data_IF_959912498048
#
_entry.id   IF_959912498048
#
_cell.length_a   1.000
_cell.length_b   1.000
_cell.length_c   1.000
_cell.angle_alpha   90.00
_cell.angle_beta   90.00
_cell.angle_gamma   90.00
#
_symmetry.space_group_name_H-M   'P 1'
#
loop_
_entity.id
_entity.type
_entity.pdbx_description
1 polymer ?
#
# COMPACT_ATOMS: atom_id res chain seq x y z
N UNK A 1 -21.95 1.83 -17.59
CA UNK A 1 -22.04 0.85 -16.37
C UNK A 1 -20.48 0.86 -16.45
N UNK A 2 -19.94 0.71 -15.34
CA UNK A 2 -18.54 0.66 -14.78
C UNK A 2 -18.54 -1.06 -14.31
N UNK A 3 -17.39 -1.57 -14.71
CA UNK A 3 -16.96 -2.64 -14.51
C UNK A 3 -16.19 -3.21 -12.93
N UNK A 4 -16.52 -3.57 -12.03
CA UNK A 4 -14.97 -3.48 -10.65
C UNK A 4 -15.02 -5.30 -10.99
N UNK A 5 -13.01 -4.72 -10.98
CA UNK A 5 -12.36 -5.88 -11.74
C UNK A 5 -11.89 -6.32 -10.11
N UNK A 6 -12.20 -7.22 -9.59
CA UNK A 6 -11.48 -8.04 -8.19
C UNK A 6 -9.98 -8.81 -8.83
N UNK A 7 -8.96 -8.42 -8.03
CA UNK A 7 -7.74 -9.21 -8.29
C UNK A 7 -7.09 -9.85 -6.74
N UNK A 8 -6.41 -11.15 -7.05
CA UNK A 8 -5.83 -11.57 -5.93
C UNK A 8 -4.44 -11.27 -6.60
N UNK A 9 -3.10 -10.29 -5.37
CA UNK A 9 -2.04 -10.12 -6.28
C UNK A 9 -1.40 -11.13 -5.34
N UNK A 10 -1.56 -11.85 -4.18
CA UNK A 10 -0.53 -12.40 -3.33
C UNK A 10 -0.06 -11.89 -2.36
N UNK A 11 1.27 -12.03 -1.95
CA UNK A 11 2.01 -11.83 -1.21
C UNK A 11 3.43 -10.40 -2.07
N UNK A 12 3.42 -9.36 -1.88
CA UNK A 12 4.02 -8.21 -2.55
C UNK A 12 4.42 -7.44 -1.56
N UNK A 13 6.17 -7.20 -1.90
CA UNK A 13 6.50 -5.66 -1.50
C UNK A 13 5.80 -4.90 -1.36
N UNK A 14 5.89 -3.97 -0.59
CA UNK A 14 5.09 -2.70 -0.57
C UNK A 14 5.72 -2.12 -1.24
N UNK A 15 6.64 -1.85 -1.62
CA UNK A 15 7.30 -1.11 -2.92
C UNK A 15 6.60 -1.03 -4.11
N UNK A 16 6.71 -2.54 -4.45
CA UNK A 16 6.15 -3.06 -5.69
C UNK A 16 4.17 -2.32 -6.05
N UNK A 17 3.80 -3.06 -4.75
CA UNK A 17 2.26 -2.62 -4.70
C UNK A 17 1.95 -1.59 -4.63
N UNK A 18 2.53 -0.21 -4.36
CA UNK A 18 3.00 1.29 -4.12
C UNK A 18 2.64 1.34 -5.81
N UNK A 19 3.74 0.83 -6.63
CA UNK A 19 4.10 1.68 -7.75
C UNK A 19 2.36 1.12 -8.72
N UNK A 20 1.88 -0.39 -8.70
CA UNK A 20 1.33 -0.85 -9.20
C UNK A 20 -0.30 0.31 -8.36
N UNK A 21 -0.10 0.34 -7.71
CA UNK A 21 -1.71 1.16 -7.29
C UNK A 21 -1.53 2.78 -7.49
N UNK A 22 -0.46 3.59 -8.11
CA UNK A 22 -0.36 4.35 -8.37
C UNK A 22 -0.28 4.68 -9.84
N UNK A 23 0.04 3.39 -10.95
CA UNK A 23 -0.61 3.35 -12.04
C UNK A 23 -1.97 3.22 -12.24
N UNK A 24 -2.55 2.26 -11.81
CA UNK A 24 -4.38 1.95 -11.50
C UNK A 24 -4.59 3.13 -11.35
N UNK A 25 -4.33 4.10 -10.35
CA UNK A 25 -5.52 4.91 -9.78
C UNK A 25 -5.31 6.34 -10.69
N UNK A 26 -4.24 6.59 -11.53
CA UNK A 26 -4.33 6.96 -12.61
C UNK A 26 -5.04 6.58 -13.73
N UNK A 27 -5.02 5.59 -14.22
CA UNK A 27 -5.84 4.80 -15.49
C UNK A 27 -7.22 4.44 -14.88
N UNK A 28 -7.53 4.76 -13.74
CA UNK A 28 -8.89 5.07 -13.55
C UNK A 28 -9.70 5.95 -13.36
N UNK A 29 -9.04 7.10 -12.85
CA UNK A 29 -9.02 8.36 -12.68
C UNK A 29 -9.78 9.13 -14.20
N UNK A 30 -9.58 8.05 -15.38
CA UNK A 30 -9.64 9.10 -16.61
C UNK A 30 -11.25 8.90 -16.97
N UNK A 31 -12.30 10.12 -17.32
CA UNK A 31 -13.26 9.59 -17.57
C UNK A 31 -14.25 8.29 -18.18
N UNK A 32 -13.11 8.55 -19.54
CA UNK A 32 -13.48 7.61 -20.19
C UNK A 32 -12.69 5.92 -20.04
N UNK A 33 -12.38 5.49 -18.50
CA UNK A 33 -11.94 4.63 -18.24
C UNK A 33 -12.86 3.42 -17.61
N UNK A 34 -13.45 2.25 -18.31
CA UNK A 34 -14.96 1.49 -17.64
C UNK A 34 -14.53 0.81 -16.56
N UNK A 35 -13.46 0.58 -15.86
CA UNK A 35 -13.32 0.28 -15.04
C UNK A 35 -12.49 0.55 -13.58
N UNK A 36 -12.96 -0.21 -12.28
CA UNK A 36 -12.83 0.23 -11.59
C UNK A 36 -11.53 -1.51 -10.53
N UNK A 37 -10.96 -1.09 -9.81
CA UNK A 37 -10.33 -2.30 -9.09
C UNK A 37 -10.50 -2.54 -7.64
N UNK A 38 -10.37 -3.47 -6.69
CA UNK A 38 -10.14 -3.95 -5.74
C UNK A 38 -9.09 -5.02 -5.47
N UNK A 39 -8.21 -4.49 -5.04
CA UNK A 39 -6.63 -5.11 -4.91
C UNK A 39 -6.92 -5.91 -3.70
N UNK A 40 -6.47 -7.04 -3.67
CA UNK A 40 -6.70 -8.19 -2.51
C UNK A 40 -4.98 -8.33 -2.52
N UNK A 41 -4.60 -8.58 -1.22
CA UNK A 41 -3.03 -8.82 -1.06
C UNK A 41 -2.52 -8.74 0.11
N UNK A 42 -1.39 -9.58 0.11
CA UNK A 42 -0.31 -9.25 1.44
C UNK A 42 0.76 -8.55 1.27
N UNK A 43 1.30 -7.87 2.32
CA UNK A 43 2.64 -7.06 1.90
C UNK A 43 3.98 -8.63 3.16
N UNK A 44 5.03 -8.29 2.60
CA UNK A 44 6.08 -8.50 3.18
C UNK A 44 5.82 -7.61 4.79
N UNK A 45 6.78 -7.85 5.77
CA UNK A 45 6.77 -6.92 6.85
C UNK A 45 7.06 -5.67 6.43
N UNK A 46 6.21 -4.70 6.86
CA UNK A 46 6.87 -3.68 6.35
C UNK A 46 5.97 -2.02 7.76
N UNK A 47 7.44 -1.49 7.67
CA UNK A 47 6.39 -0.36 8.60
C UNK A 47 6.22 0.60 7.46
N UNK A 48 5.29 1.41 7.74
CA UNK A 48 4.94 2.60 6.78
C UNK A 48 4.88 3.86 7.98
N UNK A 49 5.50 4.73 7.19
CA UNK A 49 5.08 6.27 7.99
C UNK A 49 4.14 7.39 6.89
N UNK A 50 2.92 7.92 7.33
CA UNK A 50 1.96 8.69 6.64
C UNK A 50 2.60 10.09 6.84
N UNK A 51 1.52 11.26 6.11
CA UNK A 51 2.13 12.22 6.10
C UNK A 51 2.09 13.12 7.56
N UNK A 52 1.30 12.64 9.02
CA UNK A 52 0.77 13.24 10.09
C UNK A 52 2.47 12.58 11.12
N UNK A 53 2.48 11.52 10.44
CA UNK A 53 3.58 10.52 11.65
C UNK A 53 5.13 11.25 11.58
N UNK A 54 5.66 10.86 12.81
CA UNK A 54 6.13 11.64 13.32
C UNK A 54 7.70 10.40 13.67
N UNK A 55 8.69 10.17 12.88
CA UNK A 55 9.95 9.60 13.13
C UNK A 55 10.15 9.23 14.43
N UNK A 56 10.08 10.16 15.18
CA UNK A 56 10.23 9.85 17.00
C UNK A 56 9.30 8.78 17.30
N UNK A 57 8.23 8.57 16.76
CA UNK A 57 7.03 7.49 17.08
C UNK A 57 7.64 6.06 16.71
N UNK A 58 8.62 6.41 16.17
CA UNK A 58 9.37 4.72 15.52
C UNK A 58 10.09 3.95 16.95
N UNK A 59 9.35 2.93 17.57
CA UNK A 59 10.65 3.02 18.60
C UNK A 59 11.12 2.04 18.49
N UNK A 60 11.99 1.26 17.23
CA UNK A 60 12.98 0.80 16.99
C UNK A 60 13.63 1.25 15.66
N UNK A 61 15.59 1.60 15.61
CA UNK A 61 16.03 1.99 14.30
C UNK A 61 15.85 1.31 13.35
N UNK A 62 15.71 2.23 11.96
CA UNK A 62 15.56 1.75 10.59
C UNK A 62 16.91 0.61 10.42
N UNK A 63 18.03 0.48 11.11
CA UNK A 63 19.04 -0.98 10.85
C UNK A 63 18.37 -1.68 11.56
N UNK A 64 17.66 -1.41 12.72
CA UNK A 64 16.85 -2.97 13.12
C UNK A 64 15.99 -3.40 12.63
N UNK A 65 15.01 -2.51 11.67
CA UNK A 65 14.37 -2.84 10.82
C UNK A 65 15.11 -3.72 10.00
N UNK A 66 16.12 -3.60 9.26
CA UNK A 66 16.49 -3.83 8.33
C UNK A 66 17.11 -5.11 8.17
N UNK A 67 18.03 -5.34 9.64
CA UNK A 67 18.47 -6.77 10.10
C UNK A 67 17.01 -7.61 10.19
N UNK A 68 15.88 -7.85 10.19
CA UNK A 68 15.01 -8.11 10.33
C UNK A 68 14.27 -8.61 9.05
N UNK A 69 14.82 -8.11 8.18
CA UNK A 69 14.08 -7.95 6.64
C UNK A 69 12.61 -7.40 6.65
N UNK A 70 12.95 -6.35 7.49
CA UNK A 70 11.37 -5.16 8.00
C UNK A 70 11.59 -4.13 7.19
N UNK A 71 10.97 -3.79 5.99
CA UNK A 71 11.28 -2.75 4.81
C UNK A 71 10.22 -1.46 5.85
N UNK A 72 10.70 -0.06 5.43
CA UNK A 72 10.69 1.27 5.97
C UNK A 72 10.51 2.25 4.89
N UNK A 73 9.37 2.57 4.68
CA UNK A 73 8.62 3.62 3.97
C UNK A 73 8.09 4.66 3.91
N UNK A 74 8.23 5.67 4.18
CA UNK A 74 7.21 7.13 4.33
C UNK A 74 6.78 7.39 2.75
N UNK A 75 5.28 7.82 3.28
CA UNK A 75 4.56 7.48 2.35
C UNK A 75 3.25 8.84 2.50
N UNK A 76 2.88 9.06 0.97
CA UNK A 76 1.62 10.39 1.14
C UNK A 76 0.33 9.78 1.80
N UNK A 77 -0.09 8.99 2.56
CA UNK A 77 -1.19 8.13 2.80
C UNK A 77 -1.41 8.99 4.36
N UNK A 78 -2.63 9.51 4.48
CA UNK A 78 -3.00 9.92 5.97
C UNK A 78 -2.10 8.77 6.83
N UNK A 79 -2.43 9.71 8.57
CA UNK A 79 -2.04 8.93 9.28
C UNK A 79 -0.40 9.05 9.95
N UNK A 80 0.25 8.38 11.22
CA UNK A 80 1.50 8.00 11.58
C UNK A 80 1.70 6.73 11.20
N UNK A 81 2.66 6.00 12.17
CA UNK A 81 3.19 4.97 11.79
C UNK A 81 2.31 3.84 11.60
N UNK A 82 2.41 2.36 10.61
CA UNK A 82 1.68 1.73 10.73
C UNK A 82 2.65 0.48 10.41
N UNK A 83 2.43 -0.69 10.58
CA UNK A 83 2.63 -1.72 10.88
C UNK A 83 2.15 -2.79 9.97
N UNK A 84 2.37 -3.42 8.95
CA UNK A 84 1.58 -4.56 8.15
C UNK A 84 2.71 -5.54 8.28
N UNK A 85 1.92 -6.96 8.41
CA UNK A 85 3.00 -8.01 8.70
C UNK A 85 2.27 -9.17 7.69
N UNK A 86 3.32 -10.38 7.78
CA UNK A 86 2.74 -11.71 6.93
C UNK A 86 1.32 -12.05 7.65
N UNK A 87 0.33 -12.71 6.65
CA UNK A 87 -1.16 -12.96 6.65
C UNK A 87 -2.15 -11.82 7.37
N UNK A 88 -1.55 -10.69 6.91
CA UNK A 88 -2.25 -9.48 7.00
C UNK A 88 -3.11 -9.16 5.59
N UNK A 89 -4.82 -9.30 5.22
CA UNK A 89 -5.28 -9.20 4.06
C UNK A 89 -5.39 -7.15 4.28
N UNK A 90 -4.82 -7.17 2.70
CA UNK A 90 -4.98 -6.04 2.75
C UNK A 90 -6.10 -5.63 1.44
N UNK A 91 -7.15 -4.50 1.23
CA UNK A 91 -7.73 -4.07 0.32
C UNK A 91 -7.50 -2.67 -0.14
N UNK A 92 -6.93 -2.75 -1.46
CA UNK A 92 -6.98 -1.62 -2.27
C UNK A 92 -7.91 -1.28 -2.87
N UNK A 93 -8.87 -0.46 -2.64
CA UNK A 93 -10.04 0.09 -3.52
C UNK A 93 -9.66 1.12 -4.54
N UNK A 94 -9.50 1.14 -5.94
CA UNK A 94 -9.49 1.92 -6.81
C UNK A 94 -10.84 2.16 -7.57
N UNK A 95 -11.56 3.08 -7.29
CA UNK A 95 -13.03 3.42 -8.24
C UNK A 95 -12.67 5.06 -8.80
N UNK A 96 -13.62 5.20 -9.71
CA UNK A 96 -13.44 6.28 -9.86
C UNK A 96 -14.54 7.30 -9.46
N UNK A 97 -13.88 8.15 -8.92
CA UNK A 97 -15.30 9.37 -8.48
C UNK A 97 -15.43 10.70 -9.51
#
# INVERSE_FOLDING_TARGET
>A
MRELNIRWLGKLPYGEAYILQKGLHSATSQETSPFDYLLLLEHNNVVTIGRSGDINNLLVSKNILNENNIEFFETDRGGDITFHGDGQLIGLSLIHI
#
